data_IF_162087528754
#
_entry.id   IF_162087528754
#
_cell.length_a   1.000
_cell.length_b   1.000
_cell.length_c   1.000
_cell.angle_alpha   90.00
_cell.angle_beta   90.00
_cell.angle_gamma   90.00
#
_symmetry.space_group_name_H-M   'P 1'
#
loop_
_entity.id
_entity.type
_entity.pdbx_description
1 polymer ?
#
# COMPACT_ATOMS: atom_id res chain seq x y z
N UNK A 1 3.94 -23.56 -11.92
CA UNK A 1 5.02 -22.72 -12.29
C UNK A 1 6.15 -22.17 -12.20
N UNK A 2 6.89 -21.85 -13.46
CA UNK A 2 8.45 -21.66 -13.54
C UNK A 2 8.90 -23.26 -13.32
N UNK A 3 8.79 -24.20 -13.58
CA UNK A 3 9.53 -25.78 -13.71
C UNK A 3 10.18 -25.66 -14.61
N UNK A 4 10.11 -24.89 -15.62
CA UNK A 4 11.36 -24.41 -16.95
C UNK A 4 12.09 -23.89 -16.08
N UNK A 5 14.01 -23.92 -15.94
CA UNK A 5 14.66 -23.00 -16.03
C UNK A 5 14.02 -21.32 -16.60
N UNK A 6 14.02 -21.56 -18.13
CA UNK A 6 13.83 -20.91 -19.22
C UNK A 6 12.98 -19.79 -18.73
N UNK A 7 11.80 -19.95 -17.66
CA UNK A 7 10.26 -19.47 -17.38
C UNK A 7 10.93 -17.98 -16.35
N UNK A 8 12.27 -18.25 -15.43
CA UNK A 8 12.54 -17.60 -14.77
C UNK A 8 13.79 -16.45 -15.01
N UNK A 9 13.20 -15.38 -14.12
CA UNK A 9 13.62 -13.72 -14.93
C UNK A 9 15.30 -13.24 -13.91
N UNK A 10 16.03 -13.07 -14.71
CA UNK A 10 16.93 -12.61 -14.23
C UNK A 10 18.03 -13.58 -13.29
N UNK A 11 18.94 -13.18 -12.47
CA UNK A 11 19.93 -13.79 -11.62
C UNK A 11 19.32 -14.19 -10.37
N UNK A 12 18.02 -13.64 -9.60
CA UNK A 12 17.52 -14.33 -9.06
C UNK A 12 16.43 -15.33 -9.15
N UNK A 13 16.05 -15.70 -10.44
CA UNK A 13 15.55 -16.53 -10.76
C UNK A 13 13.72 -16.59 -10.57
N UNK A 14 13.56 -15.64 -10.17
CA UNK A 14 11.91 -15.65 -9.61
C UNK A 14 11.04 -15.46 -11.11
N UNK A 15 9.71 -15.76 -10.45
CA UNK A 15 8.40 -16.00 -11.48
C UNK A 15 9.16 -14.51 -12.32
N UNK A 16 7.83 -14.67 -13.29
CA UNK A 16 8.03 -13.15 -14.56
C UNK A 16 6.65 -12.43 -13.84
N UNK A 17 6.90 -11.21 -13.57
CA UNK A 17 5.93 -9.99 -13.60
C UNK A 17 4.82 -10.28 -13.97
N UNK A 18 3.51 -10.26 -13.42
CA UNK A 18 2.35 -10.56 -13.89
C UNK A 18 1.89 -11.80 -13.61
N UNK A 19 2.37 -12.56 -13.39
CA UNK A 19 2.51 -13.97 -12.83
C UNK A 19 1.04 -14.13 -11.70
N UNK A 20 -0.06 -14.47 -12.27
CA UNK A 20 -1.27 -14.32 -11.83
C UNK A 20 -1.55 -16.07 -10.86
N UNK A 21 -2.01 -16.21 -9.50
CA UNK A 21 -2.41 -17.64 -9.33
C UNK A 21 -3.66 -17.67 -8.64
N UNK A 22 -5.13 -17.81 -9.32
CA UNK A 22 -5.90 -18.04 -8.55
C UNK A 22 -6.62 -19.75 -8.28
N UNK A 23 -6.30 -20.44 -8.78
CA UNK A 23 -6.61 -21.62 -9.22
C UNK A 23 -5.30 -22.47 -7.72
N UNK A 24 -5.98 -23.73 -7.51
CA UNK A 24 -5.72 -24.82 -6.06
C UNK A 24 -4.89 -24.29 -4.68
N UNK A 25 -4.81 -23.12 -4.49
CA UNK A 25 -4.05 -22.76 -3.53
C UNK A 25 -4.75 -21.68 -2.56
N UNK A 26 -6.02 -21.30 -3.36
CA UNK A 26 -6.82 -19.98 -3.21
C UNK A 26 -7.75 -20.64 -2.23
N UNK A 27 -8.80 -19.26 -1.79
CA UNK A 27 -9.89 -20.10 -1.02
C UNK A 27 -11.20 -20.55 -1.41
N UNK A 28 -11.35 -22.06 -1.08
CA UNK A 28 -12.19 -22.79 -2.03
C UNK A 28 -13.78 -21.93 -1.96
N UNK A 29 -13.99 -20.76 -1.72
CA UNK A 29 -15.57 -20.42 -1.81
C UNK A 29 -15.26 -19.26 -1.88
N UNK A 30 -14.40 -18.35 -1.74
CA UNK A 30 -14.23 -17.03 -1.87
C UNK A 30 -13.74 -16.74 -3.16
N UNK A 31 -13.47 -15.00 -3.67
CA UNK A 31 -13.06 -14.82 -4.34
C UNK A 31 -11.70 -14.28 -3.85
N UNK A 32 -10.22 -14.56 -3.85
CA UNK A 32 -9.24 -14.69 -3.68
C UNK A 32 -7.91 -15.29 -5.25
N UNK A 33 -7.03 -14.15 -5.09
CA UNK A 33 -5.66 -14.68 -6.27
C UNK A 33 -4.73 -14.25 -5.58
N UNK A 34 -3.24 -14.91 -6.03
CA UNK A 34 -2.37 -13.94 -5.74
C UNK A 34 -1.94 -13.22 -7.28
N UNK A 35 -0.96 -12.62 -7.12
CA UNK A 35 -0.40 -11.77 -8.12
C UNK A 35 1.29 -11.06 -8.00
N UNK A 36 2.07 -11.29 -8.90
CA UNK A 36 3.01 -11.10 -8.40
C UNK A 36 3.29 -10.01 -9.63
N UNK A 37 3.00 -9.01 -9.42
CA UNK A 37 3.25 -7.46 -10.39
C UNK A 37 4.19 -7.23 -10.95
N UNK A 38 5.56 -7.06 -10.10
CA UNK A 38 6.60 -6.86 -10.25
C UNK A 38 8.03 -7.41 -10.50
N UNK A 39 8.87 -7.55 -10.77
CA UNK A 39 10.23 -7.97 -11.78
C UNK A 39 10.97 -7.60 -10.01
N UNK A 40 11.49 -9.74 -9.81
CA UNK A 40 12.17 -9.92 -8.48
C UNK A 40 13.65 -9.68 -8.53
N UNK A 41 14.23 -7.98 -7.99
CA UNK A 41 15.42 -7.96 -8.13
C UNK A 41 16.42 -9.02 -7.55
N UNK A 42 16.18 -8.92 -6.02
CA UNK A 42 16.76 -9.89 -5.29
C UNK A 42 16.43 -10.83 -4.36
N UNK A 43 16.71 -12.19 -3.59
CA UNK A 43 15.49 -12.83 -3.30
C UNK A 43 14.72 -13.66 -3.73
N UNK A 44 14.16 -13.48 -2.58
CA UNK A 44 12.33 -14.30 -3.48
C UNK A 44 11.78 -13.67 -3.30
N UNK A 45 10.31 -13.22 -4.55
CA UNK A 45 9.64 -12.60 -4.98
C UNK A 45 8.76 -12.76 -3.69
N UNK A 46 7.60 -11.30 -3.33
CA UNK A 46 6.30 -11.97 -2.54
C UNK A 46 5.24 -11.62 -3.33
N UNK A 47 4.39 -12.44 -3.86
CA UNK A 47 3.02 -12.27 -4.69
C UNK A 47 2.77 -11.91 -3.96
N UNK A 48 1.50 -10.68 -4.00
CA UNK A 48 0.83 -9.82 -3.02
C UNK A 48 -1.03 -10.80 -3.48
N UNK A 49 -1.31 -10.78 -2.12
CA UNK A 49 -2.79 -11.33 -2.28
C UNK A 49 -4.01 -10.93 -2.20
N UNK A 50 -4.67 -11.09 -3.08
CA UNK A 50 -6.06 -10.36 -2.81
C UNK A 50 -7.21 -10.90 -2.55
N UNK A 51 -7.96 -10.16 -2.05
CA UNK A 51 -9.26 -11.00 -1.62
C UNK A 51 -10.64 -9.82 -1.93
N UNK A 52 -11.58 -10.74 -2.68
CA UNK A 52 -12.78 -9.28 -2.80
C UNK A 52 -13.70 -9.96 -1.65
N UNK A 53 -13.48 -8.71 -0.62
CA UNK A 53 -14.65 -9.40 0.29
C UNK A 53 -15.56 -8.41 -0.24
N UNK A 54 -15.76 -7.91 -1.27
CA UNK A 54 -17.09 -7.27 -1.32
C UNK A 54 -16.95 -6.36 -2.78
N UNK A 55 -18.27 -6.88 -3.81
CA UNK A 55 -18.68 -6.59 -5.18
C UNK A 55 -19.90 -6.36 -5.57
N UNK A 56 -20.59 -5.36 -5.15
CA UNK A 56 -21.60 -5.31 -6.21
C UNK A 56 -21.76 -5.10 -7.53
N UNK A 57 -20.27 -4.34 -8.22
CA UNK A 57 -20.30 -4.77 -9.89
C UNK A 57 -19.79 -5.78 -10.47
N UNK A 58 -19.80 -6.79 -9.97
CA UNK A 58 -19.88 -8.39 -10.34
C UNK A 58 -18.74 -8.44 -11.72
N UNK A 59 -17.37 -7.85 -10.74
CA UNK A 59 -16.12 -8.16 -11.62
C UNK A 59 -16.00 -9.83 -11.91
N UNK A 60 -16.04 -9.96 -13.21
CA UNK A 60 -15.21 -10.78 -13.54
C UNK A 60 -13.47 -11.58 -12.98
N UNK A 61 -13.45 -12.56 -12.86
CA UNK A 61 -12.15 -12.81 -12.55
C UNK A 61 -10.64 -12.24 -13.39
N UNK A 62 -10.44 -12.20 -14.29
CA UNK A 62 -10.04 -11.89 -15.29
C UNK A 62 -9.61 -9.77 -15.83
N UNK A 63 -11.34 -9.83 -15.72
CA UNK A 63 -11.28 -8.07 -15.63
C UNK A 63 -10.53 -7.79 -13.85
N UNK A 64 -11.12 -8.35 -13.14
CA UNK A 64 -10.16 -8.38 -11.49
C UNK A 64 -9.10 -7.75 -11.52
N UNK A 65 -7.87 -9.11 -12.33
CA UNK A 65 -6.93 -9.43 -12.18
C UNK A 65 -6.31 -8.37 -12.97
N UNK A 66 -6.75 -8.12 -13.88
CA UNK A 66 -6.42 -7.68 -15.09
C UNK A 66 -5.93 -6.13 -14.86
N UNK A 67 -7.07 -5.43 -13.61
CA UNK A 67 -6.98 -4.08 -13.21
C UNK A 67 -6.68 -3.98 -12.22
N UNK A 68 -6.21 -5.14 -11.01
CA UNK A 68 -4.99 -4.77 -10.57
C UNK A 68 -3.39 -4.63 -11.14
N UNK A 69 -3.36 -5.67 -11.97
CA UNK A 69 -2.01 -5.53 -12.62
C UNK A 69 -2.03 -4.01 -13.22
N UNK A 70 -2.74 -3.57 -13.91
CA UNK A 70 -2.44 -1.93 -14.88
C UNK A 70 -2.86 -0.95 -13.46
N UNK A 71 -2.99 -1.65 -12.52
CA UNK A 71 -2.86 -0.18 -11.42
C UNK A 71 -1.52 -0.28 -11.00
N UNK A 72 -1.36 -1.22 -11.12
CA UNK A 72 0.46 -1.34 -10.33
C UNK A 72 1.60 -0.65 -11.42
N UNK A 73 0.95 -0.51 -12.48
CA UNK A 73 1.70 0.64 -13.87
C UNK A 73 1.46 1.83 -13.54
N UNK A 74 0.72 2.59 -12.49
CA UNK A 74 0.36 3.85 -12.83
C UNK A 74 1.08 4.55 -11.51
N UNK A 75 1.71 4.12 -10.71
CA UNK A 75 2.92 4.15 -9.46
C UNK A 75 3.93 5.85 -10.14
N UNK A 76 4.04 6.47 -9.91
CA UNK A 76 4.58 7.70 -10.63
C UNK A 76 5.97 8.21 -10.20
N UNK A 77 7.11 7.21 -9.13
CA UNK A 77 7.94 7.47 -8.81
C UNK A 77 8.72 6.47 -9.65
N UNK A 78 8.88 5.45 -10.23
CA UNK A 78 9.59 4.74 -11.17
C UNK A 78 8.71 4.19 -12.38
N UNK A 79 9.32 4.08 -13.59
CA UNK A 79 9.04 3.29 -14.73
C UNK A 79 9.07 2.07 -14.56
N UNK A 80 8.12 1.42 -13.51
CA UNK A 80 8.35 0.20 -13.56
C UNK A 80 7.36 -0.54 -12.78
N UNK A 81 6.71 -1.74 -12.80
CA UNK A 81 5.15 -2.11 -11.92
C UNK A 81 6.06 -2.58 -10.78
N UNK A 82 4.85 -1.95 -9.82
CA UNK A 82 5.67 -2.19 -8.20
C UNK A 82 4.53 -3.38 -7.96
N UNK A 83 4.79 -3.97 -6.78
CA UNK A 83 4.04 -5.04 -6.18
C UNK A 83 3.28 -5.03 -5.85
N UNK A 84 2.81 -3.68 -5.27
CA UNK A 84 1.00 -3.19 -5.07
C UNK A 84 0.14 -2.42 -5.89
N UNK A 85 -0.90 -2.07 -6.11
CA UNK A 85 -1.27 -1.00 -6.92
C UNK A 85 -1.40 0.13 -6.34
N UNK A 86 -1.00 1.18 -7.39
CA UNK A 86 -0.57 2.65 -6.87
C UNK A 86 -1.26 3.19 -5.89
N UNK A 87 -2.74 3.77 -5.57
CA UNK A 87 -3.43 3.90 -4.40
C UNK A 87 -2.99 3.13 -3.46
N UNK A 88 -2.63 1.86 -2.77
CA UNK A 88 -2.60 1.17 -2.15
C UNK A 88 -1.16 1.71 -1.66
N UNK A 89 0.14 1.68 -2.34
CA UNK A 89 1.39 2.60 -2.46
C UNK A 89 1.14 4.09 -1.74
N UNK A 90 0.79 4.59 -2.01
CA UNK A 90 0.55 6.08 -1.84
C UNK A 90 -0.29 6.40 -0.75
N UNK A 91 -1.51 5.60 -0.13
CA UNK A 91 -1.94 5.31 1.08
C UNK A 91 -1.00 4.83 1.96
N UNK A 92 -0.01 4.26 1.70
CA UNK A 92 1.49 3.73 2.90
C UNK A 92 2.38 5.03 2.82
N UNK A 93 2.49 5.28 1.67
CA UNK A 93 3.37 7.15 1.57
C UNK A 93 2.88 8.34 2.07
N UNK A 94 1.42 8.36 2.44
CA UNK A 94 0.67 9.33 3.10
C UNK A 94 0.43 9.66 4.69
N UNK A 95 0.64 8.02 4.98
CA UNK A 95 0.70 7.48 6.31
C UNK A 95 2.12 7.58 7.07
N UNK A 96 2.90 7.58 6.30
CA UNK A 96 4.47 7.35 6.68
C UNK A 96 4.73 9.09 6.67
N UNK A 97 4.32 9.86 5.80
CA UNK A 97 4.04 11.21 6.03
C UNK A 97 3.35 11.79 7.16
N UNK A 98 2.55 11.64 7.17
CA UNK A 98 1.89 12.15 8.54
C UNK A 98 2.52 11.63 10.09
N UNK A 99 3.20 10.06 10.14
CA UNK A 99 3.76 9.95 10.97
C UNK A 99 5.29 10.76 10.91
N UNK A 100 5.85 11.79 10.22
CA UNK A 100 6.52 12.83 10.08
C UNK A 100 6.11 13.84 10.78
N UNK A 101 4.65 14.16 10.35
CA UNK A 101 4.39 15.22 11.02
C UNK A 101 4.08 15.48 12.08
N UNK A 102 3.49 13.75 13.11
CA UNK A 102 3.27 13.67 14.67
C UNK A 102 4.60 13.27 15.19
N UNK A 103 6.16 13.37 15.02
CA UNK A 103 7.28 13.36 15.36
C UNK A 103 7.50 14.63 16.42
N UNK A 104 7.53 15.32 15.89
CA UNK A 104 7.66 16.79 17.04
C UNK A 104 6.69 16.48 17.99
N UNK A 105 5.49 16.37 17.73
CA UNK A 105 4.13 16.53 18.79
C UNK A 105 3.90 15.31 20.11
N UNK A 106 4.50 14.01 19.62
CA UNK A 106 4.21 13.07 20.31
C UNK A 106 6.03 13.33 21.30
N UNK A 107 6.89 14.18 21.38
CA UNK A 107 7.96 15.04 21.92
C UNK A 107 6.94 16.35 23.35
N UNK A 108 6.25 16.22 22.69
CA UNK A 108 5.13 17.44 23.92
C UNK A 108 4.19 16.61 24.53
N UNK A 109 4.15 15.34 24.33
CA UNK A 109 3.14 14.95 24.92
C UNK A 109 3.53 13.94 26.25
N UNK A 110 4.37 14.54 26.29
CA UNK A 110 4.85 13.53 27.44
C UNK A 110 4.15 13.85 29.18
N UNK A 111 3.18 14.89 28.93
CA UNK A 111 2.38 15.33 29.85
C UNK A 111 1.46 14.61 29.95
N UNK A 112 0.85 14.04 30.95
CA UNK A 112 -0.12 13.11 31.21
C UNK A 112 -1.95 13.91 31.02
N UNK A 113 -2.43 12.84 30.30
CA UNK A 113 -4.23 12.81 30.44
C UNK A 113 -4.27 14.43 31.21
N UNK A 114 -4.63 15.86 30.59
CA UNK A 114 -4.88 17.07 31.21
C UNK A 114 -6.70 16.86 31.48
N UNK A 115 -7.10 16.80 32.89
CA UNK A 115 -8.80 16.28 33.20
C UNK A 115 -9.02 17.97 32.58
N UNK A 116 -10.02 17.45 31.99
CA UNK A 116 -11.23 18.48 31.00
C UNK A 116 -11.69 19.90 32.23
N UNK A 117 -10.90 20.52 32.78
CA UNK A 117 -11.72 21.09 33.56
C UNK A 117 -11.62 22.66 33.27
N UNK A 118 -12.59 23.67 33.29
CA UNK A 118 -12.12 25.09 33.65
C UNK A 118 -12.09 25.98 32.05
N UNK A 119 -13.48 26.15 31.00
CA UNK A 119 -12.81 27.23 30.61
C UNK A 119 -12.43 28.75 31.26
N UNK A 120 -11.33 29.72 30.23
CA UNK A 120 -11.11 30.57 30.68
C UNK A 120 -10.12 31.00 29.18
N UNK A 121 -10.88 31.77 28.39
CA UNK A 121 -10.93 33.31 28.08
C UNK A 121 -9.31 33.53 27.31
N UNK A 122 -9.06 33.25 25.95
CA UNK A 122 -8.38 34.29 25.46
C UNK A 122 -6.90 34.59 25.62
N UNK A 123 -6.29 34.17 24.79
CA UNK A 123 -4.85 34.69 24.70
C UNK A 123 -4.38 35.43 23.49
N UNK A 124 -4.12 36.78 23.71
CA UNK A 124 -3.52 37.29 22.88
C UNK A 124 -2.25 37.10 21.87
N UNK A 125 -1.35 36.19 22.69
CA UNK A 125 0.02 36.09 22.51
C UNK A 125 -0.52 34.93 21.18
N UNK A 126 -0.73 33.92 21.05
CA UNK A 126 -1.34 32.91 19.99
C UNK A 126 -1.73 33.70 19.03
N UNK A 127 -2.26 34.73 18.72
CA UNK A 127 -2.86 35.59 17.49
C UNK A 127 -1.87 36.19 16.87
N UNK A 128 -0.59 36.69 17.81
CA UNK A 128 0.47 37.68 17.36
C UNK A 128 1.50 36.70 16.01
N UNK A 129 1.98 35.44 16.27
CA UNK A 129 2.66 34.32 15.67
C UNK A 129 2.16 33.97 14.19
N UNK A 130 0.55 34.20 13.85
CA UNK A 130 0.11 33.90 12.45
C UNK A 130 0.00 34.94 11.48
N UNK A 131 0.69 35.76 12.07
CA UNK A 131 0.69 36.99 11.07
C UNK A 131 1.91 37.66 10.45
N UNK A 132 2.79 36.96 10.66
CA UNK A 132 4.05 37.07 10.40
C UNK A 132 4.85 36.55 9.15
N UNK A 133 4.84 36.46 7.51
CA UNK A 133 4.88 36.21 6.48
C UNK A 133 6.63 36.67 6.28
#
# INVERSE_FOLDING_TARGET
>A
FCADKNERIGKSGNIPAGTTVDTNITHPFEFDFYLCSHAGIQGTSRPSHYYVLWDDNRFTADELQILTYQLCHTYVRCTRSVSIPAPAYYARLVAFRARYHLVDKEHDSGEGSHISGQSNGRDPQALAKAVQV
#
